data_IF_848949640195
#
_entry.id   IF_848949640195
#
_cell.length_a   1.000
_cell.length_b   1.000
_cell.length_c   1.000
_cell.angle_alpha   90.00
_cell.angle_beta   90.00
_cell.angle_gamma   90.00
#
_symmetry.space_group_name_H-M   'P 1'
#
loop_
_entity.id
_entity.type
_entity.pdbx_description
1 polymer ?
#
# COMPACT_ATOMS: atom_id res chain seq x y z
N UNK A 1 3.68 23.53 -5.92
CA UNK A 1 2.59 23.14 -5.67
C UNK A 1 3.02 22.45 -4.26
N UNK A 2 2.11 21.85 -3.25
CA UNK A 2 2.30 20.72 -2.67
C UNK A 2 0.92 19.97 -2.50
N UNK A 3 1.31 18.40 -1.69
CA UNK A 3 0.32 17.60 -1.70
C UNK A 3 0.59 17.00 -0.43
N UNK A 4 -0.46 16.78 0.57
CA UNK A 4 -0.45 16.18 2.08
C UNK A 4 -0.77 14.93 1.83
N UNK A 5 -0.49 13.97 2.75
CA UNK A 5 -0.68 12.49 2.75
C UNK A 5 0.01 12.11 4.23
N UNK A 6 -0.41 12.07 4.84
CA UNK A 6 -0.24 11.28 6.55
C UNK A 6 0.30 10.19 6.91
N UNK A 7 -1.04 9.30 6.60
CA UNK A 7 -1.31 8.08 6.95
C UNK A 7 -2.14 7.61 6.08
N UNK A 8 -2.45 6.38 5.82
CA UNK A 8 -1.70 5.24 6.17
C UNK A 8 -0.82 4.79 5.03
N UNK A 9 0.00 3.71 5.76
CA UNK A 9 1.12 3.18 4.58
C UNK A 9 0.89 3.10 3.23
N UNK A 10 -0.82 2.40 2.85
CA UNK A 10 -1.20 1.61 1.78
C UNK A 10 -1.86 3.06 0.83
N UNK A 11 -2.22 3.96 1.61
CA UNK A 11 -2.91 5.12 1.36
C UNK A 11 -1.29 6.31 0.91
N UNK A 12 -0.29 6.18 1.45
CA UNK A 12 0.67 6.89 1.07
C UNK A 12 0.99 5.82 -0.51
N UNK A 13 1.46 5.02 -0.57
CA UNK A 13 1.93 3.62 -1.38
C UNK A 13 0.96 4.38 -2.61
N UNK A 14 -0.69 4.45 -2.55
CA UNK A 14 -1.40 4.51 -3.79
C UNK A 14 -1.29 5.91 -4.20
N UNK A 15 -0.52 6.90 -3.09
CA UNK A 15 -0.37 8.38 -4.01
C UNK A 15 0.67 8.43 -5.13
N UNK A 16 1.56 7.21 -4.72
CA UNK A 16 3.12 7.27 -5.74
C UNK A 16 3.04 7.79 -7.21
N UNK A 17 1.90 6.55 -7.71
CA UNK A 17 1.44 6.69 -9.17
C UNK A 17 0.81 8.32 -9.55
N UNK A 18 0.14 8.82 -8.77
CA UNK A 18 -0.70 9.69 -9.04
C UNK A 18 0.38 11.05 -9.08
N UNK A 19 1.33 11.04 -7.81
CA UNK A 19 2.10 12.25 -7.76
C UNK A 19 2.96 12.17 -8.83
N UNK A 20 3.84 10.94 -9.25
CA UNK A 20 5.01 11.07 -10.06
C UNK A 20 4.37 10.98 -11.33
N UNK A 21 3.20 10.76 -11.96
CA UNK A 21 2.20 11.20 -13.36
C UNK A 21 1.91 12.53 -13.37
N UNK A 22 1.97 12.99 -12.14
CA UNK A 22 1.66 14.43 -12.50
C UNK A 22 2.83 15.26 -12.47
N UNK A 23 4.24 14.64 -11.76
CA UNK A 23 5.29 15.63 -11.77
C UNK A 23 5.89 15.08 -13.03
N UNK A 24 5.69 14.03 -14.27
CA UNK A 24 6.45 13.62 -15.15
C UNK A 24 5.69 15.07 -16.08
N UNK A 25 4.32 14.48 -16.31
CA UNK A 25 3.55 15.55 -17.07
C UNK A 25 3.69 17.03 -16.97
N UNK A 26 4.20 17.41 -15.77
CA UNK A 26 4.52 19.09 -15.53
C UNK A 26 5.37 19.59 -15.25
N UNK A 27 6.48 19.30 -15.85
CA UNK A 27 7.91 19.59 -15.66
C UNK A 27 8.28 20.57 -15.25
N UNK A 28 7.79 22.05 -15.52
CA UNK A 28 7.93 22.98 -14.98
C UNK A 28 7.29 23.88 -13.90
N UNK A 29 5.85 22.58 -13.24
CA UNK A 29 5.94 22.92 -11.85
C UNK A 29 6.64 21.93 -10.41
N UNK A 30 6.89 22.65 -9.93
CA UNK A 30 7.58 21.69 -8.80
C UNK A 30 6.77 21.66 -7.78
N UNK A 31 7.24 20.14 -7.44
CA UNK A 31 6.30 19.44 -6.19
C UNK A 31 6.42 19.63 -5.34
N UNK A 32 6.15 19.28 -4.25
CA UNK A 32 6.51 18.95 -2.63
C UNK A 32 5.55 18.19 -2.20
N UNK A 33 5.48 17.04 -1.64
CA UNK A 33 5.02 16.28 -0.92
C UNK A 33 4.95 16.54 0.10
N UNK A 34 4.30 16.44 1.31
CA UNK A 34 4.23 16.41 2.85
C UNK A 34 3.65 15.34 3.40
N UNK A 35 4.72 14.24 4.10
CA UNK A 35 4.16 13.01 4.93
C UNK A 35 4.72 12.97 6.43
N UNK A 36 4.37 11.86 6.67
CA UNK A 36 5.02 11.52 8.01
C UNK A 36 6.88 11.51 7.61
N UNK A 37 7.75 11.51 8.54
CA UNK A 37 9.10 11.47 8.28
C UNK A 37 8.85 9.55 8.34
N UNK A 38 8.47 8.85 8.93
CA UNK A 38 8.30 7.38 9.14
C UNK A 38 8.31 6.61 7.34
N UNK A 39 7.35 7.71 6.90
CA UNK A 39 6.83 6.90 5.12
C UNK A 39 7.52 7.97 4.05
N UNK A 40 8.33 8.73 4.36
CA UNK A 40 9.00 9.66 3.30
C UNK A 40 9.69 8.71 2.39
N UNK A 41 10.37 7.62 2.62
CA UNK A 41 10.93 6.56 2.14
C UNK A 41 10.18 5.47 1.12
N UNK A 42 8.85 6.20 0.81
CA UNK A 42 7.93 5.32 0.22
C UNK A 42 7.74 6.39 -1.13
N UNK A 43 8.31 7.11 -1.20
CA UNK A 43 8.71 8.51 -1.94
C UNK A 43 10.20 7.67 -2.92
N UNK A 44 10.37 6.67 -3.17
CA UNK A 44 11.84 6.36 -3.60
C UNK A 44 12.24 6.96 -5.13
N UNK A 45 13.28 6.65 -6.03
CA UNK A 45 13.07 7.05 -7.25
C UNK A 45 12.45 7.97 -7.96
N UNK A 46 12.66 9.37 -6.89
CA UNK A 46 11.63 10.68 -7.40
C UNK A 46 12.15 11.25 -8.67
N UNK A 47 11.26 11.75 -9.34
CA UNK A 47 11.62 13.04 -10.66
C UNK A 47 12.47 13.94 -9.96
N UNK A 48 12.99 14.51 -10.66
CA UNK A 48 13.87 15.63 -10.38
C UNK A 48 13.05 16.73 -9.59
N UNK A 49 11.51 17.10 -10.05
CA UNK A 49 10.96 18.19 -9.84
C UNK A 49 10.44 17.87 -8.36
N UNK A 50 10.47 16.95 -7.52
CA UNK A 50 9.61 16.60 -6.48
C UNK A 50 10.92 16.47 -5.47
N UNK A 51 10.14 17.63 -4.51
CA UNK A 51 10.59 17.29 -3.23
C UNK A 51 10.19 16.42 -1.96
N UNK A 52 9.94 15.95 -0.83
CA UNK A 52 9.88 15.15 -0.31
C UNK A 52 9.77 15.39 1.40
N UNK A 53 9.14 16.12 2.02
CA UNK A 53 9.10 17.40 3.52
C UNK A 53 8.32 15.58 4.47
N UNK A 54 9.29 14.83 5.04
CA UNK A 54 9.14 14.15 5.89
C UNK A 54 8.98 14.90 7.30
N UNK A 55 8.08 14.93 7.68
CA UNK A 55 7.53 15.76 8.56
C UNK A 55 7.05 14.80 10.17
N UNK A 56 7.45 15.13 11.69
CA UNK A 56 7.09 14.79 12.70
C UNK A 56 5.57 15.71 13.29
N UNK A 57 4.58 14.72 13.58
CA UNK A 57 3.52 15.50 13.78
C UNK A 57 2.81 15.11 15.69
N UNK A 58 3.60 13.99 16.12
CA UNK A 58 3.38 13.97 17.51
C UNK A 58 4.26 15.01 18.67
N UNK A 59 5.21 15.57 17.79
CA UNK A 59 6.24 16.01 18.45
C UNK A 59 6.71 17.37 17.62
N UNK A 60 7.63 18.06 18.13
CA UNK A 60 8.42 18.97 17.88
C UNK A 60 7.32 20.30 16.97
N UNK A 61 8.11 21.09 15.83
CA UNK A 61 7.72 22.16 15.19
C UNK A 61 5.93 21.83 15.00
N UNK A 62 5.78 20.56 14.08
CA UNK A 62 4.89 20.76 13.24
C UNK A 62 3.33 19.53 14.60
N UNK A 63 3.65 20.01 15.43
CA UNK A 63 2.86 19.52 16.38
C UNK A 63 1.16 19.93 16.60
N UNK A 64 0.15 19.35 16.47
CA UNK A 64 -1.15 20.27 17.07
C UNK A 64 -1.76 21.12 16.06
N UNK A 65 -2.49 21.88 15.94
CA UNK A 65 -3.08 23.14 15.31
C UNK A 65 -2.15 23.66 14.74
N UNK A 66 -1.24 24.47 15.71
CA UNK A 66 -0.57 25.49 15.62
C UNK A 66 0.75 24.84 14.87
N UNK A 67 1.12 23.67 14.86
CA UNK A 67 2.11 22.78 13.97
C UNK A 67 1.49 23.17 12.51
N UNK A 68 0.05 22.80 12.12
CA UNK A 68 -0.29 23.01 10.87
C UNK A 68 0.15 24.57 10.10
N UNK A 69 -0.56 25.30 11.00
CA UNK A 69 -0.09 26.87 10.86
C UNK A 69 1.16 27.16 10.73
N UNK A 70 2.53 26.63 11.34
CA UNK A 70 3.46 26.72 11.03
C UNK A 70 4.03 25.69 9.43
N UNK A 71 3.74 24.98 9.02
CA UNK A 71 3.53 24.09 8.05
C UNK A 71 2.80 24.95 6.80
N UNK A 72 2.16 25.53 6.85
CA UNK A 72 1.45 26.79 6.21
C UNK A 72 2.37 27.66 5.90
N UNK A 73 2.60 28.48 6.58
CA UNK A 73 3.92 29.33 6.90
C UNK A 73 5.28 28.95 5.93
N UNK A 74 5.57 27.56 6.37
CA UNK A 74 6.92 27.54 5.97
C UNK A 74 6.50 26.51 4.21
N UNK A 75 5.34 26.24 3.92
CA UNK A 75 4.90 25.98 2.37
C UNK A 75 4.60 26.80 1.52
N UNK A 76 3.86 28.61 2.53
CA UNK A 76 4.23 29.84 1.19
C UNK A 76 5.44 30.30 1.36
N UNK A 77 6.33 30.20 2.26
CA UNK A 77 8.37 30.43 2.07
C UNK A 77 8.79 29.99 0.56
N UNK A 78 8.16 28.41 0.58
CA UNK A 78 8.40 27.82 -0.72
C UNK A 78 7.87 28.41 -2.23
N UNK A 79 6.79 28.85 -1.80
CA UNK A 79 6.36 29.73 -3.12
C UNK A 79 5.20 28.57 -3.52
N UNK A 80 4.72 27.73 -2.64
CA UNK A 80 3.28 27.13 -2.62
C UNK A 80 2.27 28.22 -3.11
N UNK A 81 1.80 27.69 -4.35
CA UNK A 81 0.79 28.41 -4.93
C UNK A 81 -0.85 27.77 -5.01
N UNK A 82 -0.71 25.88 -4.88
CA UNK A 82 -1.86 24.68 -5.25
C UNK A 82 -1.61 24.00 -4.24
N UNK A 83 -2.26 23.41 -3.76
CA UNK A 83 -2.23 22.04 -2.21
C UNK A 83 -3.60 21.04 -2.91
N UNK A 84 -2.72 19.94 -3.12
CA UNK A 84 -3.56 18.79 -3.10
C UNK A 84 -3.84 18.32 -1.80
N UNK A 85 -5.05 18.50 -1.16
CA UNK A 85 -5.06 17.51 0.26
C UNK A 85 -5.19 16.34 -0.17
N UNK A 86 -4.83 15.35 -0.36
CA UNK A 86 -5.13 13.74 -0.93
C UNK A 86 -5.22 12.88 0.75
N UNK A 87 -5.19 13.73 1.79
CA UNK A 87 -5.82 13.10 3.19
C UNK A 87 -7.44 13.29 3.53
N UNK A 88 -7.96 14.67 3.50
CA UNK A 88 -8.63 15.12 3.88
C UNK A 88 -9.68 14.63 4.98
N UNK A 89 -8.46 14.99 6.19
CA UNK A 89 -8.75 14.67 7.62
C UNK A 89 -8.54 16.07 8.26
N UNK A 90 -8.84 16.33 9.37
CA UNK A 90 -8.97 17.40 10.42
C UNK A 90 -7.80 18.04 10.00
N UNK A 91 -6.65 17.29 10.39
CA UNK A 91 -5.52 18.31 10.78
C UNK A 91 -5.09 18.50 8.91
N UNK A 92 -5.75 18.11 8.60
CA UNK A 92 -4.89 18.64 6.74
C UNK A 92 -5.96 19.60 6.76
N UNK A 93 -7.50 19.56 7.05
CA UNK A 93 -8.52 20.58 7.19
C UNK A 93 -7.91 21.85 7.60
N UNK A 94 -7.02 21.85 9.12
CA UNK A 94 -6.65 23.07 8.87
C UNK A 94 -5.81 23.41 8.23
N UNK A 95 -4.75 22.76 7.81
CA UNK A 95 -3.49 23.30 6.92
C UNK A 95 -4.05 23.75 5.69
N UNK A 96 -5.01 23.32 5.23
CA UNK A 96 -6.07 23.80 3.88
C UNK A 96 -6.78 25.35 4.38
N UNK A 97 -7.29 25.45 5.18
CA UNK A 97 -7.79 26.65 5.57
C UNK A 97 -6.62 27.56 5.49
N UNK A 98 -5.88 27.32 6.14
CA UNK A 98 -4.14 28.38 6.47
C UNK A 98 -3.95 28.95 5.32
N UNK A 99 -3.50 27.73 4.50
CA UNK A 99 -3.31 27.96 2.80
C UNK A 99 -4.37 28.76 2.22
N UNK A 100 -5.61 28.56 2.55
CA UNK A 100 -6.42 29.51 1.70
C UNK A 100 -6.62 31.00 1.78
N UNK A 101 -6.51 31.42 3.61
CA UNK A 101 -6.48 32.58 3.64
C UNK A 101 -5.33 33.28 2.87
N UNK A 102 -4.31 32.55 2.68
CA UNK A 102 -3.37 33.14 2.06
C UNK A 102 -2.96 33.47 0.16
N UNK A 103 -4.24 33.06 0.01
CA UNK A 103 -4.59 32.68 -1.54
C UNK A 103 -4.10 31.22 -2.06
N UNK A 104 -3.69 31.04 -1.76
CA UNK A 104 -3.18 29.13 -2.39
C UNK A 104 -4.47 28.83 -2.87
N UNK A 105 -4.77 28.30 -3.86
CA UNK A 105 -5.85 27.39 -4.35
C UNK A 105 -5.77 25.60 -3.53
N UNK A 106 -6.57 25.67 -3.23
CA UNK A 106 -7.27 24.38 -2.65
C UNK A 106 -7.81 23.08 -3.29
N UNK A 107 -7.68 21.58 -3.43
CA UNK A 107 -8.34 20.85 -3.74
C UNK A 107 -8.29 19.68 -2.91
N UNK A 108 -9.06 19.16 -2.38
CA UNK A 108 -9.16 18.21 -0.95
C UNK A 108 -10.07 16.68 -1.70
N UNK A 109 -9.38 15.70 -1.56
CA UNK A 109 -9.64 14.41 -2.22
C UNK A 109 -11.35 14.06 -1.60
N UNK A 110 -11.99 13.94 -2.55
CA UNK A 110 -13.70 13.64 -2.59
C UNK A 110 -13.33 11.84 -1.87
N UNK A 111 -13.79 11.36 -0.55
CA UNK A 111 -13.74 10.23 0.16
C UNK A 111 -14.92 9.09 -0.06
N UNK A 112 -15.65 9.58 -1.18
CA UNK A 112 -17.24 8.94 -1.18
C UNK A 112 -17.71 8.35 -0.26
N UNK A 113 -18.22 9.26 0.85
CA UNK A 113 -18.66 8.81 1.98
C UNK A 113 -20.10 7.55 2.00
N UNK A 114 -21.22 8.44 0.93
CA UNK A 114 -22.51 8.26 0.70
C UNK A 114 -22.00 6.61 -0.17
N UNK A 115 -21.21 6.45 -1.25
CA UNK A 115 -21.06 5.65 -1.82
C UNK A 115 -20.75 4.32 -1.30
N UNK A 116 -19.43 4.60 -0.52
CA UNK A 116 -18.67 3.57 0.68
C UNK A 116 -19.66 3.06 1.56
N UNK A 117 -20.88 4.06 2.34
CA UNK A 117 -22.12 3.29 2.98
C UNK A 117 -22.87 2.19 2.39
N UNK A 118 -23.24 2.69 1.03
CA UNK A 118 -24.20 2.49 0.24
C UNK A 118 -23.70 0.68 -0.19
N UNK A 119 -22.05 0.94 -0.90
CA UNK A 119 -21.06 -0.45 -0.71
C UNK A 119 -21.58 -1.45 0.10
N UNK A 120 -21.44 -1.18 1.50
CA UNK A 120 -21.42 -2.25 2.64
C UNK A 120 -22.50 -2.17 3.46
N UNK A 121 -23.74 -0.96 3.09
CA UNK A 121 -25.24 -1.74 3.07
C UNK A 121 -25.71 -2.68 1.95
N UNK A 122 -25.45 -2.63 0.61
CA UNK A 122 -25.57 -3.78 -0.21
C UNK A 122 -25.12 -4.88 -0.55
N UNK A 123 -23.75 -5.21 -0.20
CA UNK A 123 -22.67 -5.54 -0.59
C UNK A 123 -21.84 -6.00 -1.73
N UNK A 124 -20.88 -6.12 -2.29
CA UNK A 124 -20.33 -6.07 -3.29
C UNK A 124 -21.20 -6.48 -4.59
N UNK A 125 -22.25 -8.01 -4.25
CA UNK A 125 -22.89 -8.49 -4.90
C UNK A 125 -24.28 -7.70 -5.76
N UNK A 126 -24.41 -6.80 -5.48
CA UNK A 126 -25.48 -5.32 -5.52
C UNK A 126 -25.25 -4.09 -5.70
N UNK A 127 -24.25 -4.21 -5.41
CA UNK A 127 -23.38 -2.29 -5.62
C UNK A 127 -22.43 -2.58 -6.85
N UNK A 128 -22.67 -0.93 -7.14
CA UNK A 128 -21.56 -0.88 -8.47
C UNK A 128 -20.35 -0.82 -7.42
N UNK A 129 -19.24 -1.37 -8.26
CA UNK A 129 -17.64 -1.05 -7.59
C UNK A 129 -17.13 0.64 -7.61
N UNK A 130 -16.53 0.96 -6.60
CA UNK A 130 -16.34 2.80 -6.10
C UNK A 130 -14.66 2.52 -7.07
N UNK A 131 -14.72 3.88 -7.91
CA UNK A 131 -13.62 4.34 -8.31
C UNK A 131 -12.65 4.49 -7.54
N UNK A 132 -11.61 3.66 -8.00
CA UNK A 132 -10.04 3.44 -7.88
C UNK A 132 -9.69 4.61 -6.81
N UNK A 133 -9.12 4.43 -5.57
CA UNK A 133 -8.41 5.54 -4.90
C UNK A 133 -7.29 6.09 -5.80
N UNK A 134 -6.81 5.44 -6.41
CA UNK A 134 -5.50 6.19 -7.45
C UNK A 134 -6.57 7.10 -8.21
N UNK A 135 -7.07 6.66 -8.94
CA UNK A 135 -7.93 7.91 -10.12
C UNK A 135 -8.50 8.88 -9.46
N UNK A 136 -9.33 9.21 -8.20
CA UNK A 136 -9.57 9.31 -7.56
C UNK A 136 -8.66 10.87 -6.61
N UNK A 137 -7.21 10.34 -6.57
CA UNK A 137 -5.71 11.31 -6.73
C UNK A 137 -6.04 12.00 -7.95
N UNK A 138 -5.64 11.32 -8.66
CA UNK A 138 -5.40 12.07 -10.26
C UNK A 138 -6.36 12.88 -10.27
N UNK A 139 -7.75 12.66 -9.98
CA UNK A 139 -9.23 14.29 -10.43
C UNK A 139 -8.82 15.36 -9.29
N UNK A 140 -8.29 15.19 -7.78
CA UNK A 140 -6.86 16.59 -7.00
C UNK A 140 -6.18 17.37 -8.05
N UNK A 141 -5.26 16.44 -8.73
CA UNK A 141 -4.28 17.26 -9.57
C UNK A 141 -5.04 17.70 -11.10
N UNK A 142 -6.08 17.33 -11.84
CA UNK A 142 -6.67 17.75 -12.35
C UNK A 142 -7.59 18.62 -12.22
N UNK A 143 -8.30 18.46 -11.02
CA UNK A 143 -8.74 19.88 -10.24
C UNK A 143 -8.11 21.25 -10.10
N UNK A 144 -6.81 21.13 -10.37
CA UNK A 144 -5.85 21.95 -9.94
C UNK A 144 -5.21 22.32 -11.27
N UNK A 145 -6.30 22.09 -12.76
CA UNK A 145 -5.39 22.47 -13.72
C UNK A 145 -3.98 21.42 -14.27
N UNK A 146 -3.40 20.43 -13.44
CA UNK A 146 -2.64 19.84 -13.65
C UNK A 146 -3.08 18.72 -14.80
N UNK A 147 -2.16 18.11 -15.49
CA UNK A 147 -2.32 16.90 -16.30
C UNK A 147 -1.86 15.24 -15.32
N UNK A 148 -2.63 14.96 -15.29
CA UNK A 148 -2.45 13.34 -14.53
C UNK A 148 -2.38 12.07 -14.99
N UNK A 149 -1.76 11.14 -14.89
CA UNK A 149 -2.19 9.91 -15.85
C UNK A 149 -1.71 8.66 -15.19
N UNK A 150 -2.45 8.07 -13.99
CA UNK A 150 -1.52 7.29 -13.26
C UNK A 150 -0.83 5.90 -13.42
N UNK A 151 -1.84 5.64 -14.65
CA UNK A 151 -1.07 4.61 -15.53
C UNK A 151 0.40 4.65 -16.05
N UNK A 152 0.42 5.89 -16.05
CA UNK A 152 1.67 6.36 -17.16
C UNK A 152 3.24 6.46 -16.23
N UNK A 153 3.24 6.39 -14.96
CA UNK A 153 3.56 5.58 -13.68
C UNK A 153 4.81 4.42 -14.27
N UNK A 154 6.12 4.65 -14.04
CA UNK A 154 6.88 3.61 -15.00
C UNK A 154 7.14 2.25 -13.34
N UNK A 155 6.63 2.37 -12.48
CA UNK A 155 6.83 1.75 -11.51
C UNK A 155 8.08 1.72 -10.81
N UNK A 156 8.62 1.24 -9.58
CA UNK A 156 9.79 1.36 -9.17
C UNK A 156 10.68 0.56 -10.04
N UNK A 157 12.04 0.37 -10.35
CA UNK A 157 12.76 -0.54 -10.88
C UNK A 157 13.96 -1.13 -9.61
N UNK A 158 14.11 -2.33 -9.98
CA UNK A 158 15.21 -2.68 -9.17
C UNK A 158 16.06 -2.23 -9.27
N UNK A 159 17.09 -1.33 -8.93
CA UNK A 159 18.51 -1.43 -8.88
C UNK A 159 19.26 -2.38 -8.95
N UNK A 160 19.48 -2.97 -9.34
CA UNK A 160 20.23 -4.62 -9.53
C UNK A 160 21.75 -4.29 -9.42
N UNK A 161 22.05 -4.15 -8.31
CA UNK A 161 23.90 -3.92 -7.64
C UNK A 161 23.70 -5.57 -8.76
N UNK A 162 24.54 -5.79 -9.24
CA UNK A 162 24.88 -6.95 -10.06
C UNK A 162 25.61 -8.30 -8.82
N UNK A 163 25.65 -7.96 -8.20
CA UNK A 163 26.96 -8.57 -6.79
C UNK A 163 26.24 -9.35 -5.91
N UNK A 164 24.92 -9.41 -5.78
CA UNK A 164 23.84 -10.04 -4.76
C UNK A 164 22.95 -10.96 -5.31
N UNK A 165 22.98 -11.21 -6.93
CA UNK A 165 22.42 -11.87 -7.26
C UNK A 165 22.41 -13.57 -7.24
N UNK A 166 22.28 -14.46 -6.44
CA UNK A 166 22.26 -15.90 -6.55
C UNK A 166 21.80 -16.18 -7.62
N UNK A 167 22.02 -16.74 -8.52
CA UNK A 167 21.77 -17.21 -9.52
C UNK A 167 20.57 -17.16 -10.01
N UNK A 168 19.78 -17.38 -10.96
CA UNK A 168 18.96 -17.14 -11.93
C UNK A 168 18.26 -18.49 -11.31
N UNK A 169 17.93 -19.56 -10.87
CA UNK A 169 17.64 -20.36 -10.04
C UNK A 169 16.59 -20.18 -8.34
N UNK A 170 16.52 -19.09 -8.12
CA UNK A 170 16.07 -19.18 -6.94
C UNK A 170 15.15 -18.28 -7.10
N UNK A 171 13.84 -18.55 -6.52
CA UNK A 171 12.42 -18.40 -6.48
C UNK A 171 12.05 -17.22 -5.57
N UNK A 172 11.56 -15.70 -5.50
CA UNK A 172 11.70 -15.05 -4.15
C UNK A 172 10.34 -14.88 -3.65
N UNK A 173 9.90 -15.21 -2.80
CA UNK A 173 8.15 -14.80 -2.74
C UNK A 173 8.26 -14.48 -1.05
N UNK A 174 7.64 -13.05 -1.47
CA UNK A 174 7.69 -12.12 0.31
C UNK A 174 6.07 -12.62 0.44
N UNK A 175 5.67 -12.87 1.64
CA UNK A 175 4.95 -12.66 2.88
C UNK A 175 4.43 -11.94 3.74
N UNK A 176 3.19 -11.36 3.42
CA UNK A 176 3.20 -10.18 4.48
C UNK A 176 1.58 -10.55 4.79
N UNK A 177 1.55 -11.60 6.50
CA UNK A 177 0.22 -12.34 6.55
C UNK A 177 -0.70 -11.19 7.65
N UNK A 178 -0.02 -10.30 8.08
CA UNK A 178 -1.01 -9.28 8.75
C UNK A 178 -1.18 -8.15 8.26
N UNK A 179 -2.61 -7.36 8.95
CA UNK A 179 -2.79 -6.26 8.45
C UNK A 179 -3.24 -5.49 10.02
N UNK A 180 -3.62 -3.99 9.64
CA UNK A 180 -4.33 -3.08 10.85
C UNK A 180 -4.98 -3.67 11.52
N UNK A 181 -6.44 -4.34 10.87
CA UNK A 181 -7.70 -4.95 11.37
C UNK A 181 -7.89 -6.50 11.30
N UNK A 182 -8.15 -7.06 12.27
CA UNK A 182 -8.69 -8.48 12.15
C UNK A 182 -9.46 -8.89 11.12
N UNK A 183 -10.06 -8.40 10.77
CA UNK A 183 -11.30 -8.73 9.32
C UNK A 183 -10.39 -8.48 7.81
N UNK A 184 -9.21 -8.24 7.97
CA UNK A 184 -8.15 -8.59 7.07
C UNK A 184 -7.24 -9.37 7.25
N UNK A 185 -7.55 -10.00 8.12
CA UNK A 185 -5.88 -11.08 8.52
C UNK A 185 -6.54 -12.67 8.37
N UNK A 186 -6.06 -13.23 7.11
CA UNK A 186 -6.43 -14.86 6.97
C UNK A 186 -5.83 -15.45 8.10
N UNK A 187 -6.16 -16.01 8.74
CA UNK A 187 -6.06 -17.23 10.04
C UNK A 187 -4.40 -17.66 9.93
N UNK A 188 -3.25 -17.12 10.88
CA UNK A 188 -2.21 -17.32 10.58
C UNK A 188 -1.58 -18.57 10.42
N UNK A 189 -2.76 -19.38 11.27
CA UNK A 189 -2.16 -20.85 11.42
C UNK A 189 -2.02 -21.71 9.53
N UNK A 190 -3.24 -21.09 8.84
CA UNK A 190 -3.59 -21.76 7.57
C UNK A 190 -2.65 -20.43 6.78
N UNK A 191 -2.01 -19.50 7.16
CA UNK A 191 -1.24 -18.76 6.19
C UNK A 191 0.29 -19.32 6.44
N UNK A 192 0.88 -20.02 7.85
CA UNK A 192 1.75 -20.62 8.21
C UNK A 192 1.94 -22.19 7.25
N UNK A 193 0.66 -22.92 7.18
CA UNK A 193 1.04 -23.81 6.21
C UNK A 193 1.36 -23.09 4.85
N UNK A 194 0.79 -22.43 4.51
CA UNK A 194 1.03 -21.66 3.25
C UNK A 194 2.68 -21.37 2.83
N UNK A 195 3.35 -20.68 3.73
CA UNK A 195 4.48 -20.73 4.11
C UNK A 195 5.42 -21.59 4.08
N UNK A 196 4.96 -22.59 4.82
CA UNK A 196 5.94 -24.18 4.64
C UNK A 196 5.62 -25.14 3.76
N UNK A 197 4.57 -25.35 2.91
CA UNK A 197 4.95 -26.06 1.83
C UNK A 197 5.31 -24.97 0.76
N UNK A 198 5.16 -23.72 0.24
CA UNK A 198 5.65 -22.62 -0.58
C UNK A 198 7.62 -23.12 -0.69
N UNK A 199 7.62 -22.99 0.67
CA UNK A 199 9.41 -23.46 1.53
C UNK A 199 10.01 -24.41 1.80
N UNK A 200 9.27 -25.68 1.23
CA UNK A 200 9.79 -26.85 1.03
C UNK A 200 10.08 -27.12 -0.62
N UNK A 201 9.50 -25.98 -1.76
CA UNK A 201 9.88 -26.43 -3.15
C UNK A 201 11.49 -26.04 -3.10
N UNK A 202 11.93 -26.68 -3.73
CA UNK A 202 13.34 -26.17 -4.57
C UNK A 202 13.56 -25.10 -4.95
N UNK A 203 14.81 -24.37 -4.21
CA UNK A 203 15.32 -22.90 -4.92
C UNK A 203 14.50 -22.12 -4.43
N UNK A 204 13.64 -22.37 -3.35
CA UNK A 204 12.34 -20.94 -2.72
C UNK A 204 13.37 -21.00 -1.69
N UNK A 205 13.46 -19.22 -1.77
CA UNK A 205 13.53 -18.37 -0.34
C UNK A 205 12.43 -17.74 -0.48
N UNK A 206 11.61 -17.62 1.22
CA UNK A 206 10.45 -17.13 1.49
C UNK A 206 11.20 -15.69 2.31
N UNK A 207 10.12 -14.49 2.26
CA UNK A 207 10.84 -13.39 2.63
C UNK A 207 9.32 -12.65 3.64
N UNK A 208 9.57 -12.95 5.02
CA UNK A 208 8.54 -12.87 5.60
C UNK A 208 8.84 -10.82 5.88
N UNK A 209 7.22 -10.35 5.80
CA UNK A 209 7.47 -8.76 5.71
C UNK A 209 5.93 -8.67 7.58
N UNK A 210 6.23 -7.48 7.74
CA UNK A 210 5.39 -7.33 9.07
C UNK A 210 6.09 -6.18 9.79
N UNK A 211 5.26 -6.12 11.03
CA UNK A 211 6.28 -5.01 11.57
C UNK A 211 4.92 -4.62 12.75
N UNK A 212 6.45 -4.29 14.29
CA UNK A 212 5.48 -3.17 15.23
C UNK A 212 5.34 -5.00 16.37
N UNK A 213 4.79 -4.53 17.52
CA UNK A 213 5.01 -5.10 18.83
C UNK A 213 4.00 -6.99 18.99
N UNK A 214 2.98 -6.47 18.01
CA UNK A 214 2.00 -7.71 18.01
C UNK A 214 3.00 -8.97 16.78
N UNK A 215 3.29 -8.11 15.44
CA UNK A 215 3.50 -8.90 14.19
C UNK A 215 4.46 -9.48 14.44
N UNK A 216 5.72 -8.90 14.98
CA UNK A 216 7.13 -9.19 14.88
C UNK A 216 7.64 -10.34 15.93
N UNK A 217 7.15 -10.70 17.25
CA UNK A 217 7.27 -12.05 17.91
C UNK A 217 6.58 -12.83 16.62
N UNK A 218 5.21 -13.10 16.14
CA UNK A 218 5.34 -13.96 15.30
C UNK A 218 5.56 -14.35 14.35
N UNK A 219 5.90 -13.65 13.46
CA UNK A 219 6.92 -13.90 12.79
C UNK A 219 8.43 -14.19 13.12
N UNK A 220 8.85 -14.27 13.91
CA UNK A 220 10.15 -14.32 14.77
C UNK A 220 10.33 -15.88 14.88
N UNK A 221 8.78 -16.26 15.63
CA UNK A 221 8.81 -17.71 15.85
C UNK A 221 8.56 -18.62 14.77
N UNK A 222 7.81 -18.00 13.59
CA UNK A 222 7.64 -19.02 12.06
C UNK A 222 9.00 -19.19 11.54
N UNK A 223 10.01 -17.83 11.56
CA UNK A 223 10.68 -18.08 11.29
C UNK A 223 11.91 -19.04 11.74
N UNK A 224 11.80 -18.99 13.32
CA UNK A 224 12.31 -19.84 14.26
C UNK A 224 11.93 -21.20 13.34
N UNK A 225 10.79 -21.42 13.73
CA UNK A 225 10.14 -23.14 13.19
C UNK A 225 10.55 -23.39 11.90
N UNK A 226 10.34 -22.72 10.85
CA UNK A 226 10.48 -22.88 9.88
C UNK A 226 11.95 -23.53 9.21
N UNK A 227 13.16 -22.58 10.03
CA UNK A 227 14.46 -22.85 9.83
C UNK A 227 15.29 -24.07 10.37
N UNK A 228 14.48 -24.53 11.89
CA UNK A 228 14.89 -25.86 12.46
C UNK A 228 14.36 -26.56 11.38
N UNK A 229 13.71 -26.61 10.69
CA UNK A 229 13.21 -27.79 9.32
C UNK A 229 14.21 -27.65 7.90
N UNK A 230 15.28 -26.97 8.12
CA UNK A 230 16.06 -26.68 6.84
C UNK A 230 15.35 -25.77 5.70
N UNK A 231 14.42 -25.49 6.31
CA UNK A 231 13.44 -24.34 4.62
C UNK A 231 14.55 -22.43 5.25
N UNK A 232 14.68 -21.98 3.64
CA UNK A 232 14.99 -20.89 3.85
C UNK A 232 14.15 -19.79 3.44
N UNK A 233 14.74 -18.96 4.91
CA UNK A 233 12.87 -17.95 5.37
C UNK A 233 13.98 -17.00 6.24
N UNK A 234 13.87 -15.92 5.28
CA UNK A 234 14.22 -14.64 6.19
C UNK A 234 13.16 -13.60 6.84
N UNK A 235 13.55 -12.86 8.16
CA UNK A 235 12.10 -12.44 8.56
C UNK A 235 12.84 -10.80 8.87
N UNK A 236 12.34 -10.01 7.70
CA UNK A 236 12.29 -8.77 7.49
C UNK A 236 12.03 -7.70 8.51
N UNK A 237 11.33 -8.33 9.58
CA UNK A 237 11.26 -7.06 10.56
C UNK A 237 12.31 -7.14 11.53
N UNK A 238 12.72 -8.11 11.25
CA UNK A 238 14.14 -8.50 12.84
C UNK A 238 15.35 -7.55 11.65
N UNK A 239 15.41 -7.56 10.14
CA UNK A 239 16.13 -7.29 9.17
C UNK A 239 16.65 -5.29 9.50
N UNK A 240 15.44 -4.46 10.71
CA UNK A 240 15.38 -3.53 10.51
C UNK A 240 15.51 -2.39 9.41
N UNK A 241 15.28 -2.48 8.16
CA UNK A 241 15.77 -2.01 7.12
C UNK A 241 14.91 -1.06 6.58
N UNK A 242 13.77 -0.67 7.45
CA UNK A 242 13.19 0.68 6.87
C UNK A 242 12.05 0.12 5.73
N UNK A 243 11.41 0.94 5.79
CA UNK A 243 10.72 1.07 4.10
C UNK A 243 11.51 0.90 2.83
N UNK A 244 12.88 1.91 2.47
CA UNK A 244 13.78 2.15 1.75
C UNK A 244 14.64 0.19 1.57
N UNK A 245 14.53 0.21 2.28
CA UNK A 245 15.34 -1.41 2.22
C UNK A 245 13.94 -2.56 2.04
N UNK A 246 12.79 -2.36 2.57
CA UNK A 246 11.67 -3.31 2.02
C UNK A 246 11.31 -3.34 1.29
N UNK A 247 11.21 -2.42 0.59
CA UNK A 247 11.21 -1.66 -1.28
C UNK A 247 12.33 -2.19 -2.34
N UNK A 248 13.28 -2.22 -1.51
CA UNK A 248 14.61 -2.53 -2.38
C UNK A 248 14.15 -4.22 -2.31
N UNK A 249 14.25 -4.81 -1.36
CA UNK A 249 13.71 -6.10 -1.49
C UNK A 249 12.97 -7.44 -1.95
N UNK A 250 11.59 -6.07 -1.73
CA UNK A 250 10.42 -6.43 -2.49
C UNK A 250 10.61 -5.88 -4.08
N UNK A 251 11.37 -5.39 -4.79
CA UNK A 251 11.67 -4.93 -6.14
C UNK A 251 12.23 -6.21 -6.32
N UNK A 252 12.88 -7.26 -5.64
CA UNK A 252 13.47 -8.42 -6.27
C UNK A 252 12.65 -9.73 -5.68
N UNK A 253 11.17 -9.44 -5.94
CA UNK A 253 10.10 -10.58 -5.75
C UNK A 253 9.65 -11.05 -6.93
N UNK A 254 9.55 -12.27 -6.72
CA UNK A 254 9.01 -12.76 -8.41
C UNK A 254 7.36 -13.26 -7.92
N UNK A 255 7.14 -13.30 -6.63
CA UNK A 255 5.38 -12.83 -6.21
C UNK A 255 5.10 -12.37 -4.58
N UNK A 256 4.21 -11.95 -4.31
CA UNK A 256 4.28 -10.94 -2.80
C UNK A 256 2.82 -11.90 -2.63
N UNK A 257 2.42 -12.46 -1.42
CA UNK A 257 1.37 -12.73 -0.78
C UNK A 257 0.92 -11.72 0.01
N UNK A 258 -0.28 -10.97 -0.20
CA UNK A 258 -0.55 -9.99 1.22
C UNK A 258 -1.98 -9.78 1.72
N UNK A 259 -2.31 -9.34 2.36
CA UNK A 259 -3.60 -9.13 2.83
C UNK A 259 -4.03 -7.88 2.23
N UNK A 260 -5.28 -7.18 2.20
CA UNK A 260 -5.43 -6.11 1.87
C UNK A 260 -4.72 -4.82 2.95
N UNK A 261 -3.30 -4.94 2.56
CA UNK A 261 -3.08 -4.15 3.38
C UNK A 261 -1.61 -3.11 2.56
N UNK A 262 -0.71 -2.17 3.22
CA UNK A 262 0.01 -1.38 2.72
C UNK A 262 1.10 -2.57 2.03
N UNK A 263 1.64 -3.08 2.12
CA UNK A 263 2.95 -4.28 1.55
C UNK A 263 2.09 -4.65 -0.06
N UNK A 264 1.15 -4.68 0.12
CA UNK A 264 0.10 -4.81 -1.16
C UNK A 264 0.26 -4.05 -2.09
N UNK A 265 0.56 -3.04 -1.76
CA UNK A 265 0.35 -1.58 -2.66
C UNK A 265 1.73 -1.33 -3.18
N UNK A 266 3.15 -2.06 -1.63
CA UNK A 266 4.31 -1.31 -1.95
C UNK A 266 4.78 -2.37 -2.73
N UNK A 267 4.58 -3.78 -3.52
CA UNK A 267 4.54 -5.13 -4.04
C UNK A 267 4.24 -4.00 -5.30
N UNK A 268 3.13 -3.61 -5.55
CA UNK A 268 2.81 -3.00 -7.20
C UNK A 268 3.17 -2.12 -7.18
N UNK A 269 4.05 -1.27 -6.64
CA UNK A 269 4.93 -0.14 -6.79
C UNK A 269 6.08 -0.73 -7.67
N UNK A 270 6.78 -1.28 -7.51
CA UNK A 270 7.87 -2.25 -7.77
C UNK A 270 7.32 -3.52 -8.97
N UNK A 271 6.16 -3.44 -9.04
CA UNK A 271 5.80 -4.36 -10.41
C UNK A 271 5.63 -5.81 -10.27
N UNK A 272 5.41 -5.99 -9.29
CA UNK A 272 5.44 -7.99 -8.81
C UNK A 272 4.23 -8.02 -8.26
N UNK A 273 3.70 -8.76 -8.86
CA UNK A 273 2.57 -9.29 -8.97
C UNK A 273 2.27 -9.98 -7.67
N UNK A 274 0.73 -9.79 -7.24
CA UNK A 274 0.36 -9.60 -5.37
C UNK A 274 -0.93 -10.67 -5.46
N UNK A 275 -0.64 -11.67 -4.57
CA UNK A 275 -1.82 -12.09 -4.38
C UNK A 275 -2.30 -11.92 -2.98
N UNK A 276 -3.67 -11.56 -3.83
CA UNK A 276 -4.53 -10.66 -2.15
C UNK A 276 -5.39 -11.60 -1.46
N UNK A 277 -5.49 -11.58 -0.55
CA UNK A 277 -6.72 -11.46 1.00
C UNK A 277 -7.28 -11.11 0.82
N UNK A 278 -8.55 -10.92 0.93
CA UNK A 278 -9.64 -10.33 0.95
C UNK A 278 -10.72 -10.76 2.09
N UNK A 279 -10.90 -10.50 3.11
CA UNK A 279 -11.44 -11.20 4.23
C UNK A 279 -12.78 -10.15 4.31
N UNK A 280 -12.57 -9.20 5.25
CA UNK A 280 -14.05 -8.50 5.51
C UNK A 280 -14.09 -7.07 4.36
N UNK A 281 -12.82 -6.85 3.70
CA UNK A 281 -13.22 -5.91 2.68
C UNK A 281 -13.33 -6.52 1.49
N UNK A 282 -13.24 -5.87 0.64
CA UNK A 282 -13.63 -5.77 -0.78
C UNK A 282 -12.81 -5.31 -2.08
N UNK A 283 -12.29 -5.50 -2.76
CA UNK A 283 -11.89 -4.93 -4.10
C UNK A 283 -12.94 -4.20 -4.98
N UNK A 284 -14.04 -4.31 -4.51
CA UNK A 284 -14.76 -3.18 -5.21
C UNK A 284 -14.54 -1.76 -4.36
N UNK A 285 -14.31 -1.89 -3.29
CA UNK A 285 -14.06 -0.65 -2.40
C UNK A 285 -13.29 0.66 -3.01
N UNK A 286 -12.40 0.14 -4.27
CA UNK A 286 -11.36 0.69 -4.92
C UNK A 286 -9.92 0.82 -4.36
N UNK A 287 -9.62 -0.21 -3.50
CA UNK A 287 -8.12 0.19 -2.46
C UNK A 287 -7.43 -0.98 -3.73
N UNK A 288 -8.03 -2.01 -4.68
CA UNK A 288 -7.00 -2.34 -5.54
C UNK A 288 -5.85 -1.97 -5.72
N UNK A 289 -4.17 -3.11 -5.97
CA UNK A 289 -3.53 -2.71 -6.11
C UNK A 289 -3.48 -1.88 -7.75
N UNK A 290 -2.01 -0.88 -7.75
CA UNK A 290 -1.78 -0.09 -8.88
C UNK A 290 -1.44 -1.16 -10.63
N UNK A 291 -1.97 -0.78 -11.51
CA UNK A 291 -1.84 -1.83 -12.54
C UNK A 291 -2.26 -3.46 -11.99
N UNK A 292 -3.33 -3.35 -11.05
CA UNK A 292 -3.71 -4.55 -10.45
C UNK A 292 -4.12 -5.55 -11.51
N UNK A 293 -3.60 -5.84 -13.15
CA UNK A 293 -3.87 -6.63 -14.27
C UNK A 293 -2.75 -8.08 -13.68
N UNK A 294 -1.84 -8.11 -13.35
CA UNK A 294 -1.31 -9.09 -12.95
C UNK A 294 -1.28 -9.59 -11.34
N UNK A 295 -2.32 -9.23 -10.53
CA UNK A 295 -2.76 -9.05 -9.44
C UNK A 295 -3.62 -10.15 -8.88
N UNK A 296 -3.59 -11.08 -8.45
CA UNK A 296 -5.15 -12.44 -8.43
C UNK A 296 -5.63 -12.07 -6.75
N UNK A 297 -6.90 -11.73 -6.48
CA UNK A 297 -7.87 -11.75 -5.51
C UNK A 297 -8.55 -12.71 -5.39
N UNK A 298 -8.13 -13.14 -3.83
CA UNK A 298 -8.67 -14.35 -3.56
C UNK A 298 -9.37 -13.65 -2.25
N UNK A 299 -10.75 -14.44 -2.54
CA UNK A 299 -12.05 -13.93 -1.64
C UNK A 299 -13.04 -14.70 -1.90
N UNK A 300 -14.31 -14.76 -0.89
CA UNK A 300 -15.19 -14.68 -0.91
C UNK A 300 -16.37 -14.25 -1.53
N UNK A 301 -16.67 -14.36 -3.17
CA UNK A 301 -17.54 -13.56 -3.75
C UNK A 301 -18.86 -13.54 -3.84
N UNK A 302 -18.96 -14.80 -3.18
CA UNK A 302 -20.44 -15.29 -3.02
C UNK A 302 -21.46 -15.00 -1.29
N UNK A 303 -20.22 -14.43 -0.74
CA UNK A 303 -21.23 -13.77 0.46
C UNK A 303 -21.59 -12.45 0.50
N UNK A 304 -23.07 -12.43 0.71
CA UNK A 304 -23.59 -10.98 0.32
C UNK A 304 -23.02 -10.07 1.27
N UNK A 305 -22.33 -10.26 2.70
CA UNK A 305 -21.97 -9.57 3.58
C UNK A 305 -20.80 -8.71 3.67
N UNK A 306 -20.17 -8.93 2.53
CA UNK A 306 -18.94 -8.38 1.54
C UNK A 306 -19.04 -7.03 1.40
N UNK A 307 -18.30 -5.83 1.03
CA UNK A 307 -17.65 -5.51 2.78
C UNK A 307 -18.62 -5.21 3.81
N UNK A 308 -17.70 -5.80 4.80
CA UNK A 308 -18.59 -5.73 5.94
C UNK A 308 -18.41 -4.04 6.61
N UNK A 309 -16.81 -3.51 6.25
CA UNK A 309 -16.43 -2.02 6.41
C UNK A 309 -15.13 -1.87 5.44
N UNK A 310 -15.25 -0.65 5.15
CA UNK A 310 -14.19 -0.15 3.90
C UNK A 310 -13.39 -0.74 4.35
N UNK A 311 -12.49 -0.61 5.48
CA UNK A 311 -11.63 -0.90 6.23
C UNK A 311 -11.26 -1.93 7.01
N UNK A 312 -12.16 -3.01 7.48
CA UNK A 312 -11.83 -4.59 7.74
C UNK A 312 -11.95 -3.69 9.42
N UNK A 313 -12.49 -2.26 9.97
CA UNK A 313 -12.66 -2.16 11.31
C UNK A 313 -13.97 -2.74 12.07
N UNK A 314 -14.95 -2.94 11.33
CA UNK A 314 -16.05 -3.80 11.89
C UNK A 314 -15.91 -5.27 12.31
N UNK A 315 -16.31 -5.39 13.65
CA UNK A 315 -16.27 -7.30 14.09
C UNK A 315 -16.87 -7.97 13.14
N UNK A 316 -16.61 -9.06 12.82
CA UNK A 316 -17.44 -9.86 12.08
C UNK A 316 -19.28 -9.95 12.93
N UNK A 317 -20.12 -10.25 12.46
CA UNK A 317 -21.43 -10.01 12.71
C UNK A 317 -21.70 -11.59 13.22
N UNK A 318 -20.92 -12.35 12.71
CA UNK A 318 -21.44 -14.18 12.69
C UNK A 318 -20.46 -14.36 13.93
N UNK A 319 -18.80 -13.48 14.32
CA UNK A 319 -18.02 -13.95 15.24
C UNK A 319 -17.21 -14.67 14.45
N UNK A 320 -17.46 -15.36 13.45
CA UNK A 320 -16.54 -16.57 12.46
C UNK A 320 -15.84 -16.20 11.49
N UNK A 321 -15.50 -15.23 10.89
CA UNK A 321 -15.35 -14.22 9.89
C UNK A 321 -14.78 -15.22 8.59
N UNK A 322 -16.29 -15.67 8.43
CA UNK A 322 -16.09 -16.60 7.12
C UNK A 322 -15.83 -16.80 6.07
N UNK A 323 -15.44 -15.35 6.02
CA UNK A 323 -15.18 -14.62 4.53
C UNK A 323 -13.45 -15.19 4.00
N UNK A 324 -12.95 -15.88 5.05
CA UNK A 324 -11.76 -16.57 4.47
C UNK A 324 -11.87 -18.27 3.68
N UNK A 325 -12.86 -18.32 4.55
CA UNK A 325 -13.20 -20.33 4.33
C UNK A 325 -13.29 -20.69 2.68
N UNK A 326 -13.56 -19.39 1.84
CA UNK A 326 -13.61 -20.06 0.61
C UNK A 326 -12.02 -19.80 0.03
N UNK A 327 -11.14 -19.50 0.75
CA UNK A 327 -9.74 -19.23 0.54
C UNK A 327 -9.17 -20.25 1.31
N UNK A 328 -8.71 -21.49 0.31
CA UNK A 328 -7.98 -22.59 1.00
C UNK A 328 -6.32 -22.39 0.93
N UNK A 329 -5.74 -23.00 1.93
CA UNK A 329 -3.80 -22.76 1.46
C UNK A 329 -3.73 -23.18 0.37
N UNK A 330 -4.43 -24.78 -0.60
CA UNK A 330 -3.81 -24.49 -1.58
C UNK A 330 -4.52 -23.71 -2.88
N UNK A 331 -5.39 -22.79 -2.75
CA UNK A 331 -5.52 -21.52 -3.52
C UNK A 331 -4.60 -20.88 -3.84
N UNK A 332 -4.08 -20.19 -2.34
CA UNK A 332 -3.26 -19.25 -1.95
C UNK A 332 -1.62 -19.87 -2.83
N UNK A 333 -1.60 -21.14 -2.76
CA UNK A 333 -0.13 -21.56 -3.40
C UNK A 333 -0.30 -21.63 -4.85
N UNK A 334 -1.43 -22.35 -5.23
CA UNK A 334 -1.67 -22.23 -6.88
C UNK A 334 -1.85 -20.82 -7.50
N UNK A 335 -2.39 -19.90 -6.85
CA UNK A 335 -2.42 -18.38 -7.27
C UNK A 335 -0.73 -18.04 -7.25
N UNK A 336 0.16 -18.10 -5.72
CA UNK A 336 1.51 -17.76 -6.06
C UNK A 336 2.44 -18.41 -7.07
N UNK A 337 2.18 -19.66 -7.73
CA UNK A 337 1.89 -20.52 -8.84
C UNK A 337 1.88 -19.20 -10.32
N UNK A 338 0.96 -19.42 -10.62
CA UNK A 338 0.63 -18.20 -11.48
C UNK A 338 0.99 -17.21 -10.80
N UNK A 339 1.60 -16.04 -10.05
CA UNK A 339 1.75 -15.13 -10.49
C UNK A 339 3.33 -14.91 -10.49
N UNK A 340 4.14 -16.01 -10.24
CA UNK A 340 5.26 -16.28 -10.49
C UNK A 340 5.58 -16.58 -12.08
N UNK A 341 4.76 -17.36 -12.41
CA UNK A 341 4.76 -17.74 -14.30
C UNK A 341 4.34 -15.74 -15.19
N UNK A 342 3.62 -15.53 -14.05
CA UNK A 342 3.06 -13.93 -15.01
C UNK A 342 4.85 -13.25 -15.07
N UNK A 343 5.00 -12.77 -13.77
CA UNK A 343 6.60 -12.06 -13.53
C UNK A 343 7.63 -13.07 -14.52
N UNK A 344 7.79 -14.13 -14.85
CA UNK A 344 8.90 -14.50 -15.66
C UNK A 344 8.49 -14.31 -17.04
N UNK A 345 7.03 -14.26 -18.04
CA UNK A 345 6.51 -13.77 -18.71
C UNK A 345 6.97 -12.33 -19.39
N UNK A 346 7.08 -11.65 -18.26
CA UNK A 346 7.16 -10.14 -18.37
C UNK A 346 8.82 -9.70 -18.55
N UNK A 347 9.63 -10.39 -18.34
CA UNK A 347 11.20 -10.31 -18.63
C UNK A 347 11.44 -11.03 -19.01
#
# INVERSE_FOLDING_TARGET
MAVARFSAMGDIAMTVPAVYAACAANTDVRFVVVTRKAFAPIYGQRPDNLEVLGIDLREGRYKGAIGMWRLASDLRRKGVTDFADLHNVLRTGILSQCLRLHGVHVRRLDKQRRQRCRLCAAGALAAQPLERVIDRYADVFTALGLECHPNEFAGYSSEAVAEDCPSAAVTRIGIAPFAAHRGKVYPPERMLAVVEELAHRQGTRIYLFGGGKTETPVLAQWKAQLSAKGLDVVDMAAAKAGFAGEIDVISRLDAMVSMDSGNMHLAALCRVPVVCIWGATHPAAGFTPWKGEASLMLGDDTLACRPCSIFGKKECRFGDYRCFDAVTPQAIVDAVDRAVNIKRTEQ
#
